data_IF_325066305665
#
_entry.id   IF_325066305665
#
_cell.length_a   1.000
_cell.length_b   1.000
_cell.length_c   1.000
_cell.angle_alpha   90.00
_cell.angle_beta   90.00
_cell.angle_gamma   90.00
#
_symmetry.space_group_name_H-M   'P 1'
#
loop_
_entity.id
_entity.type
_entity.pdbx_description
1 polymer ?
#
# COMPACT_ATOMS: atom_id res chain seq x y z
N UNK A 1 5.42 10.92 -32.35
CA UNK A 1 4.28 10.48 -32.11
C UNK A 1 4.19 10.60 -30.44
N UNK A 2 3.44 10.53 -29.49
CA UNK A 2 3.18 10.82 -28.75
C UNK A 2 2.82 9.42 -27.75
N UNK A 3 3.85 9.14 -27.06
CA UNK A 3 3.69 7.74 -26.35
C UNK A 3 2.30 7.94 -25.74
N UNK A 4 1.80 6.77 -25.15
CA UNK A 4 0.31 7.31 -24.63
C UNK A 4 0.50 6.63 -22.83
N UNK A 5 1.14 7.07 -22.35
CA UNK A 5 1.94 6.24 -21.23
C UNK A 5 0.79 5.99 -20.08
N UNK A 6 0.18 4.26 -19.34
CA UNK A 6 -0.29 4.05 -18.89
C UNK A 6 -0.05 4.26 -17.15
N UNK A 7 0.09 5.43 -17.00
CA UNK A 7 0.59 5.68 -15.14
C UNK A 7 -0.24 5.47 -14.36
N UNK A 8 -0.44 5.18 -13.08
CA UNK A 8 -1.05 5.54 -11.88
C UNK A 8 -0.26 6.25 -10.99
N UNK A 9 -0.13 7.16 -10.74
CA UNK A 9 0.35 7.76 -9.40
C UNK A 9 -0.28 7.65 -8.11
N UNK A 10 0.41 7.05 -7.45
CA UNK A 10 0.39 6.33 -6.20
C UNK A 10 1.29 7.54 -4.98
N UNK A 11 0.22 7.59 -4.12
CA UNK A 11 0.99 8.49 -2.75
C UNK A 11 0.89 7.71 -1.76
N UNK A 12 1.79 6.94 -0.67
CA UNK A 12 1.97 6.63 0.08
C UNK A 12 1.89 7.46 1.60
N UNK A 13 1.16 7.43 2.27
CA UNK A 13 0.38 7.97 3.46
C UNK A 13 1.23 7.09 4.80
N UNK A 14 1.60 7.74 5.66
CA UNK A 14 1.50 7.61 7.13
C UNK A 14 2.97 8.01 8.21
N UNK A 15 2.86 8.14 9.30
CA UNK A 15 4.02 8.93 10.16
C UNK A 15 5.24 8.32 10.10
N UNK A 16 6.39 8.77 10.45
CA UNK A 16 8.12 8.68 10.26
C UNK A 16 7.78 6.91 11.45
N UNK A 17 8.20 6.36 10.09
CA UNK A 17 9.05 4.74 10.95
C UNK A 17 7.96 4.05 11.02
N UNK A 18 6.74 4.07 10.60
CA UNK A 18 5.63 3.40 10.69
C UNK A 18 5.90 2.09 9.73
N UNK A 19 6.65 2.40 8.82
CA UNK A 19 7.01 1.42 7.83
C UNK A 19 6.35 1.49 6.45
N UNK A 20 6.36 2.72 5.87
CA UNK A 20 6.07 2.69 4.46
C UNK A 20 7.20 1.92 3.27
N UNK A 21 8.45 2.64 3.52
CA UNK A 21 9.52 2.57 2.22
C UNK A 21 9.48 0.47 2.71
N UNK A 22 9.33 -0.13 4.17
CA UNK A 22 9.81 -1.23 4.17
C UNK A 22 8.74 -1.97 3.77
N UNK A 23 7.36 -1.34 3.69
CA UNK A 23 6.12 -2.20 2.96
C UNK A 23 6.64 -2.40 1.14
N UNK A 24 6.99 -0.89 0.53
CA UNK A 24 6.96 -1.32 -0.92
C UNK A 24 8.41 -2.41 -0.80
N UNK A 25 9.47 -1.97 -0.41
CA UNK A 25 10.26 -2.68 -0.31
C UNK A 25 10.13 -4.49 -0.28
N UNK A 26 9.37 -4.69 0.48
CA UNK A 26 8.68 -6.28 0.37
C UNK A 26 7.92 -6.51 -0.49
N UNK A 27 6.90 -5.57 -0.84
CA UNK A 27 5.95 -6.14 -2.20
C UNK A 27 6.58 -5.62 -3.85
N UNK A 28 7.91 -5.25 -3.51
CA UNK A 28 8.81 -5.39 -5.18
C UNK A 28 9.56 -6.41 -5.10
N UNK A 29 10.14 -6.64 -3.57
CA UNK A 29 10.78 -7.88 -3.76
C UNK A 29 9.75 -9.47 -4.12
N UNK A 30 8.72 -9.39 -3.49
CA UNK A 30 7.66 -10.44 -3.42
C UNK A 30 7.03 -10.51 -4.98
N UNK A 31 7.13 -9.49 -6.13
CA UNK A 31 6.65 -9.11 -7.59
C UNK A 31 7.25 -8.86 -8.39
N UNK A 32 8.76 -9.65 -7.75
CA UNK A 32 10.17 -8.97 -8.59
C UNK A 32 10.42 -10.41 -9.79
N UNK A 33 10.72 -10.34 -10.95
CA UNK A 33 11.04 -11.35 -11.69
C UNK A 33 11.77 -12.93 -11.23
N UNK A 34 12.09 -12.64 -9.95
CA UNK A 34 12.58 -13.88 -9.34
C UNK A 34 11.75 -14.91 -8.70
N UNK A 35 10.89 -14.35 -8.29
CA UNK A 35 9.83 -14.59 -7.40
C UNK A 35 8.04 -15.13 -7.52
N UNK A 36 7.76 -13.96 -8.43
CA UNK A 36 6.15 -14.16 -9.30
C UNK A 36 6.38 -15.76 -9.78
N UNK A 37 5.61 -16.93 -9.46
CA UNK A 37 5.07 -17.72 -9.94
C UNK A 37 3.77 -17.99 -10.93
N UNK A 38 2.80 -17.07 -10.19
CA UNK A 38 1.39 -16.94 -10.35
C UNK A 38 0.82 -16.34 -11.28
N UNK A 39 2.52 -15.63 -12.07
CA UNK A 39 1.70 -14.63 -13.55
C UNK A 39 2.68 -14.65 -14.84
N UNK A 40 2.90 -14.60 -15.56
CA UNK A 40 3.65 -14.05 -16.18
C UNK A 40 4.00 -12.40 -16.33
N UNK A 41 3.21 -12.13 -15.56
CA UNK A 41 3.82 -10.55 -15.08
C UNK A 41 4.84 -10.01 -14.06
N UNK A 42 5.72 -9.48 -14.50
CA UNK A 42 6.95 -8.99 -13.66
C UNK A 42 6.37 -7.36 -13.15
N UNK A 43 6.79 -6.92 -11.65
CA UNK A 43 6.94 -5.74 -11.66
C UNK A 43 8.44 -5.32 -11.48
N UNK A 44 8.57 -4.28 -12.68
CA UNK A 44 10.02 -4.19 -12.15
C UNK A 44 10.68 -2.34 -11.91
N UNK A 45 11.04 -2.71 -10.68
CA UNK A 45 11.75 -1.23 -10.59
C UNK A 45 12.82 -0.33 -11.64
N UNK A 46 12.46 0.86 -12.05
CA UNK A 46 14.13 1.60 -12.32
C UNK A 46 15.04 1.18 -11.58
N UNK A 47 16.61 1.13 -12.19
CA UNK A 47 17.60 0.88 -11.59
C UNK A 47 18.02 1.62 -10.06
N UNK A 48 17.50 3.01 -9.84
CA UNK A 48 17.36 4.02 -8.89
C UNK A 48 16.31 3.39 -7.72
N UNK A 49 14.71 2.97 -7.76
CA UNK A 49 14.18 2.50 -7.20
C UNK A 49 14.54 0.91 -6.62
N UNK A 50 15.07 0.57 -7.23
CA UNK A 50 15.50 -0.64 -7.36
C UNK A 50 16.81 -0.93 -6.07
N UNK A 51 17.79 -0.40 -6.23
CA UNK A 51 19.25 0.14 -5.57
C UNK A 51 18.48 0.36 -3.97
N UNK A 52 17.32 1.52 -3.81
CA UNK A 52 16.68 1.72 -2.40
C UNK A 52 16.08 0.55 -1.93
N UNK A 53 15.19 0.07 -2.51
CA UNK A 53 14.29 -0.39 -2.02
C UNK A 53 14.92 -1.98 -1.77
N UNK A 54 16.41 -2.43 -2.72
CA UNK A 54 16.96 -3.59 -2.67
C UNK A 54 17.44 -3.41 -0.81
N UNK A 55 18.32 -2.53 -0.83
CA UNK A 55 18.87 -1.79 0.41
C UNK A 55 17.42 -1.69 1.64
N UNK A 56 17.03 -1.26 1.85
CA UNK A 56 15.60 -1.48 2.62
C UNK A 56 15.16 -3.30 3.14
N UNK A 57 14.87 -3.77 1.97
CA UNK A 57 14.95 -4.88 1.83
C UNK A 57 16.41 -5.74 3.04
N UNK A 58 17.12 -5.43 2.56
CA UNK A 58 18.30 -6.20 3.40
C UNK A 58 18.58 -5.57 4.67
N UNK A 59 18.31 -4.70 5.25
CA UNK A 59 17.75 -4.07 6.35
C UNK A 59 16.92 -5.03 7.27
N UNK A 60 15.53 -5.45 6.44
CA UNK A 60 14.97 -5.76 7.30
C UNK A 60 15.47 -7.50 7.66
N UNK A 61 15.81 -7.97 6.03
CA UNK A 61 16.66 -9.48 6.54
C UNK A 61 17.44 -9.32 7.92
N UNK A 62 18.49 -8.25 7.72
CA UNK A 62 19.56 -8.67 8.89
C UNK A 62 18.63 -7.74 10.15
N UNK A 63 18.02 -7.05 10.32
CA UNK A 63 16.75 -6.91 11.62
C UNK A 63 15.91 -8.37 11.82
N UNK A 64 15.55 -8.67 10.90
CA UNK A 64 15.30 -10.38 11.42
C UNK A 64 16.48 -11.80 12.12
N UNK A 65 17.31 -11.63 11.26
CA UNK A 65 18.99 -12.15 11.75
C UNK A 65 19.23 -11.44 13.09
N UNK A 66 19.33 -10.10 12.90
CA UNK A 66 20.03 -10.07 14.79
C UNK A 66 18.58 -9.67 16.08
N UNK A 67 17.34 -10.29 16.03
CA UNK A 67 16.64 -10.09 16.77
C UNK A 67 16.88 -11.57 18.10
N UNK A 68 17.89 -12.05 17.86
CA UNK A 68 18.63 -13.44 18.78
C UNK A 68 19.91 -12.45 19.85
N UNK A 69 20.37 -11.49 19.45
CA UNK A 69 21.30 -10.59 19.82
C UNK A 69 21.24 -9.45 20.64
N UNK A 70 19.70 -8.32 20.09
CA UNK A 70 19.96 -7.21 20.43
C UNK A 70 18.30 -6.97 19.80
N UNK A 71 18.03 -6.34 20.74
CA UNK A 71 16.57 -5.42 21.13
C UNK A 71 16.23 -4.84 20.03
N UNK A 72 15.01 -4.74 19.55
CA UNK A 72 14.50 -4.27 18.34
C UNK A 72 15.38 -2.53 17.95
N UNK A 73 15.91 -2.47 17.11
CA UNK A 73 15.67 -0.82 16.12
C UNK A 73 14.95 -1.10 14.72
N UNK A 74 14.21 -0.13 14.77
CA UNK A 74 13.41 -0.05 13.65
C UNK A 74 14.03 0.89 12.46
N UNK A 75 13.64 0.51 10.90
CA UNK A 75 14.28 0.87 10.44
C UNK A 75 14.16 2.43 10.03
N UNK A 76 15.37 3.41 9.60
CA UNK A 76 15.39 4.41 9.96
C UNK A 76 14.37 5.51 8.97
N UNK A 77 13.63 6.04 8.99
CA UNK A 77 12.75 6.84 8.54
C UNK A 77 13.28 8.00 7.14
N UNK A 78 12.01 7.56 6.12
CA UNK A 78 12.72 9.14 5.20
C UNK A 78 12.79 10.55 5.43
N UNK A 79 13.20 11.25 4.90
CA UNK A 79 13.45 12.40 5.55
C UNK A 79 13.24 13.71 4.23
N UNK A 80 13.12 12.95 2.66
CA UNK A 80 12.64 13.77 1.98
C UNK A 80 11.72 13.12 1.15
N UNK A 81 10.92 13.37 0.46
CA UNK A 81 9.78 13.15 -0.56
C UNK A 81 10.81 11.94 -1.69
N UNK A 82 10.41 10.46 -2.06
CA UNK A 82 11.18 9.61 -2.66
C UNK A 82 10.08 9.33 -3.81
N UNK A 83 10.27 9.49 -5.19
CA UNK A 83 9.47 8.70 -6.05
C UNK A 83 10.15 7.45 -6.44
N UNK A 84 9.53 6.40 -6.51
CA UNK A 84 9.59 5.24 -6.51
C UNK A 84 8.74 4.56 -8.22
N UNK A 85 9.50 4.42 -9.03
CA UNK A 85 8.78 4.07 -10.45
C UNK A 85 8.85 2.65 -10.94
N UNK A 86 7.78 1.79 -11.01
CA UNK A 86 7.78 0.79 -11.51
C UNK A 86 7.23 0.60 -12.70
N UNK A 87 7.26 -0.70 -13.40
CA UNK A 87 6.93 -0.82 -14.92
C UNK A 87 6.71 -2.25 -15.00
N UNK A 88 5.17 -2.78 -15.46
CA UNK A 88 4.76 -4.03 -15.67
C UNK A 88 5.27 -4.44 -16.96
N UNK A 89 6.08 -5.51 -17.16
CA UNK A 89 6.35 -6.36 -17.89
C UNK A 89 5.89 -7.84 -17.97
N UNK A 90 6.17 -8.37 -19.22
CA UNK A 90 5.76 -9.84 -19.35
C UNK A 90 6.81 -10.99 -19.19
N UNK A 91 7.05 -11.12 -18.75
CA UNK A 91 8.28 -12.44 -18.57
C UNK A 91 7.95 -13.12 -20.45
N UNK A 92 9.63 -12.92 -21.07
CA UNK A 92 9.70 -14.19 -22.08
C UNK A 92 9.26 -13.07 -23.29
N UNK A 93 8.82 -11.56 -23.14
CA UNK A 93 8.53 -11.06 -24.01
C UNK A 93 9.46 -10.24 -24.98
N UNK A 94 10.01 -10.18 -26.11
CA UNK A 94 10.89 -9.25 -26.33
C UNK A 94 10.31 -8.27 -27.27
N UNK A 95 9.59 -7.46 -27.50
CA UNK A 95 8.93 -6.85 -27.83
C UNK A 95 9.21 -5.19 -27.35
N UNK A 96 8.58 -3.68 -27.95
CA UNK A 96 8.75 -2.96 -27.96
C UNK A 96 7.19 -2.43 -27.31
N UNK A 97 6.62 -2.46 -25.47
CA UNK A 97 4.64 -2.12 -25.68
C UNK A 97 5.23 -0.53 -25.16
N UNK A 98 4.26 0.21 -24.95
CA UNK A 98 3.87 1.27 -23.94
C UNK A 98 4.05 0.62 -22.68
N UNK A 99 4.71 0.76 -21.34
CA UNK A 99 4.52 0.04 -19.81
C UNK A 99 3.72 0.55 -19.64
N UNK A 100 2.39 -0.43 -18.94
CA UNK A 100 1.58 0.24 -17.80
C UNK A 100 2.76 0.19 -16.58
N UNK A 101 2.67 1.62 -16.43
CA UNK A 101 3.61 1.85 -14.95
C UNK A 101 2.87 2.20 -13.30
N UNK A 102 3.56 2.41 -12.41
CA UNK A 102 3.09 2.66 -11.02
C UNK A 102 4.13 3.39 -10.74
N UNK A 103 3.64 4.81 -10.16
CA UNK A 103 4.91 5.95 -9.51
C UNK A 103 4.12 6.14 -8.32
N UNK A 104 4.72 5.32 -7.42
CA UNK A 104 5.17 5.63 -5.52
C UNK A 104 5.81 7.04 -5.19
N UNK A 105 5.14 7.89 -4.91
CA UNK A 105 5.52 9.15 -3.96
C UNK A 105 5.65 8.75 -2.33
N UNK A 106 6.46 8.33 -1.58
CA UNK A 106 6.95 8.40 -0.42
C UNK A 106 6.69 9.17 0.45
N UNK A 107 6.11 9.51 0.83
CA UNK A 107 6.00 11.11 1.75
C UNK A 107 6.44 10.83 3.19
N UNK A 108 7.74 12.03 3.34
CA UNK A 108 8.17 11.40 4.93
C UNK A 108 7.14 11.85 5.95
N UNK A 109 7.11 10.85 6.71
CA UNK A 109 5.67 11.11 7.84
C UNK A 109 6.24 12.55 8.86
N UNK A 110 7.66 12.93 9.15
CA UNK A 110 7.71 13.81 10.22
C UNK A 110 7.29 15.05 9.94
N UNK A 111 6.24 15.25 8.43
CA UNK A 111 5.76 16.49 8.16
C UNK A 111 4.28 16.56 8.40
N UNK A 112 3.70 15.18 8.72
CA UNK A 112 2.15 14.98 9.44
C UNK A 112 2.11 15.91 10.46
N UNK A 113 3.00 16.11 11.63
CA UNK A 113 2.92 16.50 12.92
C UNK A 113 3.09 18.06 12.95
N UNK A 114 4.23 18.91 12.33
CA UNK A 114 5.02 19.68 12.60
C UNK A 114 4.21 21.30 12.21
N UNK A 115 3.12 21.97 12.60
CA UNK A 115 2.50 22.83 12.04
C UNK A 115 2.85 24.23 11.82
N UNK A 116 4.19 24.33 11.96
CA UNK A 116 5.06 24.88 11.35
C UNK A 116 6.12 24.88 10.03
N UNK A 117 5.58 23.72 9.33
CA UNK A 117 6.12 23.47 8.13
C UNK A 117 4.85 23.27 7.20
N UNK A 118 4.03 24.64 7.35
CA UNK A 118 2.53 24.91 6.15
C UNK A 118 2.91 24.69 5.06
N UNK A 119 4.22 25.35 4.57
CA UNK A 119 4.58 24.92 3.04
C UNK A 119 4.57 23.54 2.80
N UNK A 120 4.83 22.87 3.11
CA UNK A 120 5.20 21.28 3.27
C UNK A 120 4.03 20.12 3.60
N UNK A 121 3.00 20.91 4.36
CA UNK A 121 1.58 20.28 4.25
C UNK A 121 0.73 20.76 3.13
N UNK A 122 0.90 21.94 2.46
CA UNK A 122 -0.03 22.11 1.14
C UNK A 122 0.41 21.61 -0.09
N UNK A 123 1.83 20.98 0.31
CA UNK A 123 2.56 20.33 -1.18
C UNK A 123 2.09 18.58 -1.19
N UNK A 124 2.04 17.80 0.24
CA UNK A 124 1.33 16.58 0.80
C UNK A 124 -0.17 17.03 0.01
N UNK A 125 -0.93 18.20 0.27
CA UNK A 125 -2.38 18.38 -0.28
C UNK A 125 -2.23 18.01 -1.57
N UNK A 126 -1.38 19.11 -2.38
CA UNK A 126 -1.73 18.99 -3.77
C UNK A 126 -1.19 17.20 -4.02
N UNK A 127 -0.15 17.05 -3.62
CA UNK A 127 0.30 15.54 -4.28
C UNK A 127 -0.66 14.45 -3.38
N UNK A 128 -1.48 14.17 -3.16
CA UNK A 128 -2.53 13.48 -2.27
C UNK A 128 -3.49 13.54 -3.35
N UNK A 129 -3.78 15.15 -3.65
CA UNK A 129 -4.83 15.32 -4.60
C UNK A 129 -4.63 15.17 -6.01
N UNK A 130 -3.68 15.11 -6.47
CA UNK A 130 -2.91 15.03 -7.77
C UNK A 130 -2.83 13.32 -7.93
N UNK A 131 -2.83 12.49 -7.22
CA UNK A 131 -2.75 10.70 -7.19
C UNK A 131 -4.11 10.41 -7.59
N UNK A 132 -4.19 9.20 -8.42
CA UNK A 132 -4.78 8.64 -8.55
C UNK A 132 -5.33 7.83 -7.44
N UNK A 133 -4.60 7.14 -6.45
CA UNK A 133 -4.20 6.24 -5.42
C UNK A 133 -3.63 6.60 -4.42
N UNK A 134 -3.85 6.52 -2.96
CA UNK A 134 -3.60 6.75 -1.66
C UNK A 134 -3.63 5.70 -0.92
N UNK A 135 -2.27 5.36 -0.94
CA UNK A 135 -1.80 3.87 0.46
C UNK A 135 -1.69 4.48 1.89
N UNK A 136 -2.37 4.16 2.95
CA UNK A 136 -2.30 4.65 3.89
C UNK A 136 -1.79 3.56 4.57
N UNK A 137 -0.77 3.88 5.29
CA UNK A 137 0.14 2.22 5.81
C UNK A 137 -0.15 2.53 7.27
N UNK A 138 -0.70 1.44 8.44
CA UNK A 138 -0.84 1.48 9.73
C UNK A 138 -0.36 0.38 10.42
N UNK A 139 0.72 1.00 11.61
CA UNK A 139 1.21 -0.05 12.54
C UNK A 139 0.08 -0.46 12.92
N UNK A 140 -0.21 -2.17 13.02
CA UNK A 140 -1.55 -2.99 13.13
C UNK A 140 -0.68 -2.94 15.36
N UNK A 141 0.27 -3.26 15.59
CA UNK A 141 0.69 -3.43 17.12
C UNK A 141 0.18 -2.25 17.71
N UNK A 142 0.41 -1.20 16.96
CA UNK A 142 -0.06 -0.15 17.59
C UNK A 142 -1.80 0.14 17.57
N UNK A 143 -2.31 0.21 16.61
CA UNK A 143 -3.87 0.18 16.46
C UNK A 143 -4.16 -1.42 17.44
N UNK A 144 -3.87 -2.18 17.52
CA UNK A 144 -4.43 -3.44 18.30
C UNK A 144 -3.93 -3.60 19.57
N UNK A 145 -2.85 -2.90 20.25
CA UNK A 145 -2.35 -4.09 20.99
C UNK A 145 -3.11 -2.87 22.27
N UNK A 146 -3.39 -3.07 23.45
CA UNK A 146 -3.81 -2.17 24.49
C UNK A 146 -5.01 -1.33 24.43
N UNK A 147 -5.82 -1.96 23.32
CA UNK A 147 -6.97 -1.40 22.96
C UNK A 147 -6.64 0.03 22.58
N UNK A 148 -5.35 -0.07 21.36
CA UNK A 148 -5.29 1.23 20.60
C UNK A 148 -4.30 2.23 21.50
N UNK A 149 -4.03 1.97 22.65
CA UNK A 149 -3.67 3.05 23.50
C UNK A 149 -2.21 3.81 22.49
N UNK A 150 -1.63 3.02 22.03
CA UNK A 150 -0.68 4.09 20.84
C UNK A 150 -1.05 4.47 19.94
N UNK A 151 -2.18 4.13 19.26
CA UNK A 151 -2.56 4.36 17.82
C UNK A 151 -2.17 5.67 17.39
N UNK A 152 -2.40 6.40 18.14
CA UNK A 152 -2.59 8.17 17.53
C UNK A 152 -0.85 8.54 17.57
N UNK A 153 -0.22 8.12 18.72
CA UNK A 153 1.13 8.07 18.46
C UNK A 153 2.16 7.28 17.54
N UNK A 154 1.49 6.54 16.54
CA UNK A 154 2.42 5.38 16.01
C UNK A 154 1.72 5.96 14.53
N UNK A 155 0.50 6.19 14.06
CA UNK A 155 -0.62 6.10 13.07
C UNK A 155 -0.81 7.42 12.77
N UNK A 156 -1.40 8.43 13.97
CA UNK A 156 -1.16 9.55 13.88
C UNK A 156 -2.58 9.92 12.88
N UNK A 157 -3.67 9.33 13.00
CA UNK A 157 -5.22 9.20 12.42
C UNK A 157 -6.00 10.54 12.49
N UNK A 158 -5.56 11.14 13.60
CA UNK A 158 -6.08 12.65 13.66
C UNK A 158 -5.70 13.29 11.94
N UNK A 159 -4.61 13.55 11.81
CA UNK A 159 -3.57 14.23 10.93
C UNK A 159 -3.27 13.31 9.53
N UNK A 160 -3.65 12.03 9.69
CA UNK A 160 -3.71 11.24 8.20
C UNK A 160 -5.54 12.07 7.91
N UNK A 161 -6.56 12.05 8.51
CA UNK A 161 -7.51 12.08 8.43
C UNK A 161 -8.01 13.75 8.02
N UNK A 162 -7.54 14.66 8.57
CA UNK A 162 -7.27 16.05 8.20
C UNK A 162 -6.48 16.29 6.50
N UNK A 163 -5.47 15.79 6.18
CA UNK A 163 -4.50 15.72 4.94
C UNK A 163 -5.18 14.46 4.02
N UNK A 164 -5.82 13.42 4.03
CA UNK A 164 -7.04 13.22 3.31
C UNK A 164 -8.31 13.67 2.96
N UNK A 165 -8.81 14.50 4.05
CA UNK A 165 -10.03 15.63 3.90
C UNK A 165 -9.35 16.77 2.86
N UNK A 166 -8.59 17.23 3.13
CA UNK A 166 -8.21 18.54 2.47
C UNK A 166 -8.03 17.86 1.28
N UNK A 167 -7.15 17.23 0.73
CA UNK A 167 -6.61 16.60 -0.58
C UNK A 167 -7.56 16.71 -1.61
N UNK A 168 -8.66 15.92 -0.71
CA UNK A 168 -10.12 15.50 -1.75
C UNK A 168 -10.80 16.20 -1.57
N UNK A 169 -11.38 17.33 -1.31
CA UNK A 169 -11.93 18.10 -1.12
C UNK A 169 -11.34 19.38 -2.23
N UNK A 170 -9.71 19.68 -2.71
CA UNK A 170 -9.10 20.10 -3.29
C UNK A 170 -9.06 19.53 -4.88
N UNK A 171 -9.71 17.89 -5.19
CA UNK A 171 -9.21 17.18 -6.06
C UNK A 171 -10.39 17.32 -7.20
N UNK A 172 -10.42 17.41 -8.68
CA UNK A 172 -11.81 17.09 -9.12
C UNK A 172 -12.68 16.12 -9.07
N UNK A 173 -13.34 15.63 -9.18
CA UNK A 173 -14.61 14.95 -9.36
C UNK A 173 -14.27 13.14 -10.38
N UNK A 174 -12.70 13.02 -10.08
CA UNK A 174 -12.17 12.16 -10.77
C UNK A 174 -12.30 10.94 -9.54
N UNK A 175 -12.64 9.47 -9.89
CA UNK A 175 -12.48 8.76 -9.21
C UNK A 175 -11.01 8.03 -9.02
N UNK A 176 -10.90 7.82 -7.22
CA UNK A 176 -9.70 7.82 -6.55
C UNK A 176 -9.84 6.21 -6.09
N UNK A 177 -8.80 6.18 -5.66
CA UNK A 177 -8.32 4.30 -4.78
C UNK A 177 -7.92 5.24 -3.42
N UNK A 178 -8.56 4.90 -2.03
CA UNK A 178 -7.61 4.50 -0.75
C UNK A 178 -7.35 2.80 -0.52
N UNK A 179 -6.06 2.96 0.00
CA UNK A 179 -5.73 1.15 0.26
C UNK A 179 -5.14 1.74 1.72
N UNK A 180 -5.89 0.74 2.88
CA UNK A 180 -5.37 0.83 4.11
C UNK A 180 -4.60 -0.25 4.00
N UNK A 181 -3.64 -0.58 4.30
CA UNK A 181 -2.06 -1.25 4.70
C UNK A 181 -1.61 -1.41 5.98
N UNK A 182 -2.64 -2.24 6.47
CA UNK A 182 -2.15 -2.68 8.22
C UNK A 182 -0.85 -3.35 7.72
N UNK A 183 0.30 -2.98 8.68
CA UNK A 183 1.68 -3.60 8.44
C UNK A 183 2.07 -4.48 9.54
N UNK A 184 2.87 -5.29 10.22
CA UNK A 184 3.36 -6.04 11.40
C UNK A 184 2.51 -6.59 11.65
N UNK A 185 1.55 -7.42 10.96
CA UNK A 185 0.14 -7.95 10.90
C UNK A 185 0.61 -9.34 11.63
N UNK A 186 1.88 -9.73 11.61
CA UNK A 186 2.48 -11.48 12.21
C UNK A 186 1.66 -12.12 13.56
N UNK A 187 1.54 -11.06 14.52
CA UNK A 187 0.88 -11.37 15.85
C UNK A 187 -0.90 -11.77 15.43
N UNK A 188 -1.24 -10.67 14.66
CA UNK A 188 -2.62 -10.95 14.48
C UNK A 188 -3.61 -11.68 13.54
N UNK A 189 -2.39 -12.03 12.76
CA UNK A 189 -3.05 -13.04 11.23
C UNK A 189 -2.81 -14.65 11.85
N UNK A 190 -2.35 -14.62 12.76
CA UNK A 190 -1.71 -15.77 13.41
C UNK A 190 -3.31 -16.62 13.86
N UNK A 191 -3.80 -18.23 13.25
CA UNK A 191 -4.95 -18.74 13.83
C UNK A 191 -5.28 -18.94 15.25
N UNK A 192 -6.46 -18.45 15.80
CA UNK A 192 -6.21 -18.84 17.23
C UNK A 192 -7.99 -17.59 17.34
N UNK A 193 -8.47 -17.75 18.82
CA UNK A 193 -9.53 -17.19 19.52
C UNK A 193 -8.23 -16.09 19.76
N UNK A 194 -9.81 -14.73 19.44
CA UNK A 194 -9.19 -13.95 19.07
C UNK A 194 -8.32 -12.37 18.42
N UNK A 195 -8.20 -13.40 17.26
CA UNK A 195 -7.53 -13.30 16.43
C UNK A 195 -7.83 -13.04 14.28
N UNK A 196 -7.18 -13.17 13.63
CA UNK A 196 -7.59 -12.56 12.33
C UNK A 196 -7.79 -12.25 11.45
N UNK A 197 -8.02 -11.78 10.25
CA UNK A 197 -8.44 -10.89 9.35
C UNK A 197 -9.29 -9.63 10.08
N UNK A 198 -10.39 -10.07 10.61
CA UNK A 198 -11.46 -9.43 10.68
C UNK A 198 -11.86 -8.45 11.81
N UNK A 199 -10.56 -8.84 12.68
CA UNK A 199 -10.36 -7.88 14.32
C UNK A 199 -9.53 -7.00 13.54
N UNK A 200 -8.50 -6.64 13.04
CA UNK A 200 -7.65 -5.94 12.46
C UNK A 200 -8.70 -4.86 11.40
N UNK A 201 -9.57 -5.12 10.69
CA UNK A 201 -10.58 -4.25 9.96
C UNK A 201 -11.68 -4.31 11.27
N UNK A 202 -12.12 -4.24 12.28
CA UNK A 202 -13.14 -3.77 12.86
C UNK A 202 -12.29 -2.73 13.85
N UNK A 203 -11.04 -2.86 14.17
CA UNK A 203 -10.16 -2.49 14.99
C UNK A 203 -9.58 -0.70 14.36
N UNK A 204 -9.53 -1.29 13.02
CA UNK A 204 -8.99 -0.47 12.09
C UNK A 204 -10.85 0.46 11.70
N UNK A 205 -11.34 0.09 11.51
CA UNK A 205 -12.90 0.85 11.46
C UNK A 205 -13.40 1.79 12.28
N UNK A 206 -12.83 1.53 13.72
CA UNK A 206 -13.39 1.75 14.81
C UNK A 206 -12.53 3.22 14.95
N UNK A 207 -10.90 2.89 14.36
CA UNK A 207 -10.36 4.28 14.97
C UNK A 207 -10.15 5.01 13.82
N UNK A 208 -10.31 4.84 12.69
CA UNK A 208 -10.63 5.84 11.35
C UNK A 208 -11.95 5.85 11.06
N UNK A 209 -12.63 5.69 12.07
CA UNK A 209 -14.50 5.95 11.65
C UNK A 209 -14.86 7.12 10.89
N UNK A 210 -13.99 8.55 11.78
CA UNK A 210 -14.23 9.99 11.19
C UNK A 210 -13.71 10.17 9.59
N UNK A 211 -13.24 9.19 9.39
CA UNK A 211 -12.48 9.30 8.14
C UNK A 211 -13.27 8.45 7.12
N UNK A 212 -13.05 7.33 7.56
CA UNK A 212 -13.80 6.24 6.43
C UNK A 212 -15.26 6.28 6.65
N UNK A 213 -16.17 6.74 7.71
CA UNK A 213 -18.36 6.50 7.64
C UNK A 213 -18.30 8.24 7.14
N UNK A 214 -17.90 9.42 8.16
CA UNK A 214 -18.19 10.69 8.06
C UNK A 214 -17.97 10.68 7.20
N UNK A 215 -16.35 11.09 6.51
CA UNK A 215 -16.16 11.58 4.84
C UNK A 215 -15.85 10.66 3.72
N UNK A 216 -15.60 9.34 3.69
CA UNK A 216 -15.08 8.84 2.50
C UNK A 216 -16.52 8.18 1.83
N UNK A 217 -17.60 7.71 3.08
CA UNK A 217 -18.83 7.22 2.45
C UNK A 217 -19.46 7.64 2.13
N UNK A 218 -19.90 9.44 2.05
CA UNK A 218 -20.68 10.33 1.21
C UNK A 218 -20.18 10.16 -0.52
N UNK A 219 -18.76 9.71 -0.68
CA UNK A 219 -17.85 10.10 -1.76
C UNK A 219 -17.96 8.61 -2.20
N UNK A 220 -18.87 7.45 -1.84
CA UNK A 220 -18.18 6.26 -2.57
C UNK A 220 -18.58 5.91 -3.71
N UNK A 221 -19.02 7.10 -4.47
CA UNK A 221 -19.39 6.78 -6.24
C UNK A 221 -18.12 6.94 -7.05
N UNK A 222 -17.18 7.55 -6.61
CA UNK A 222 -16.06 8.11 -6.92
C UNK A 222 -14.77 7.87 -6.04
N UNK A 223 -14.84 7.21 -4.93
CA UNK A 223 -13.96 6.56 -4.28
C UNK A 223 -13.86 5.17 -3.46
N UNK A 224 -13.25 4.47 -4.40
CA UNK A 224 -13.00 3.07 -3.67
C UNK A 224 -12.35 3.16 -2.30
N UNK A 225 -12.95 2.20 -0.85
CA UNK A 225 -11.69 2.08 -0.10
C UNK A 225 -11.74 0.11 0.00
N UNK A 226 -10.01 0.51 0.53
CA UNK A 226 -9.97 -1.41 0.68
C UNK A 226 -9.19 -1.21 1.71
N UNK A 227 -8.93 -2.80 2.56
CA UNK A 227 -8.09 -3.15 3.97
C UNK A 227 -7.19 -4.10 3.38
N UNK A 228 -6.25 -3.97 3.22
CA UNK A 228 -5.07 -5.37 2.55
C UNK A 228 -4.24 -5.17 3.85
N UNK A 229 -3.96 -5.77 5.36
CA UNK A 229 -3.11 -6.30 6.11
C UNK A 229 -2.34 -7.42 5.22
N UNK A 230 -1.12 -6.80 6.12
CA UNK A 230 0.52 -7.33 5.75
C UNK A 230 1.04 -7.69 6.73
N UNK A 231 1.81 -9.58 6.64
CA UNK A 231 3.03 -9.50 6.95
C UNK A 231 3.87 -9.55 6.26
N UNK A 232 4.87 -8.07 7.14
CA UNK A 232 5.63 -7.41 6.76
C UNK A 232 7.47 -8.09 6.74
N UNK A 233 7.30 -8.88 7.67
CA UNK A 233 8.97 -10.09 7.86
C UNK A 233 8.13 -10.88 7.93
N UNK A 234 6.73 -11.32 8.99
CA UNK A 234 6.56 -13.11 8.28
C UNK A 234 6.96 -13.97 9.82
N UNK A 235 8.11 -13.59 9.95
CA UNK A 235 9.01 -14.35 10.97
C UNK A 235 8.84 -14.13 12.18
N UNK A 236 8.39 -12.93 12.73
CA UNK A 236 8.15 -11.93 14.27
C UNK A 236 7.11 -11.59 14.71
N UNK A 237 6.98 -12.19 16.21
CA UNK A 237 5.93 -11.82 17.04
C UNK A 237 5.71 -10.84 17.99
N UNK A 238 4.83 -9.92 18.47
CA UNK A 238 4.94 -9.31 19.40
C UNK A 238 5.07 -10.11 21.21
N UNK A 239 6.02 -9.27 21.29
CA UNK A 239 6.28 -10.13 22.78
C UNK A 239 6.22 -8.70 24.00
N UNK A 240 6.55 -7.63 23.60
CA UNK A 240 6.56 -6.64 24.29
C UNK A 240 6.57 -5.64 24.00
N UNK A 241 6.43 -4.18 24.86
CA UNK A 241 7.04 -3.18 24.30
C UNK A 241 7.88 -2.40 25.55
N UNK A 242 8.24 -1.08 25.44
CA UNK A 242 8.62 -0.06 26.05
C UNK A 242 8.39 0.82 25.97
N UNK A 243 8.84 1.77 27.12
CA UNK A 243 7.65 3.20 27.34
C UNK A 243 9.24 4.34 27.47
N UNK A 244 8.73 5.38 26.84
CA UNK A 244 9.67 6.51 27.28
C UNK A 244 9.31 6.79 28.33
N UNK A 245 10.00 7.62 28.67
CA UNK A 245 9.84 8.71 30.05
C UNK A 245 8.34 9.13 30.27
N UNK A 246 7.76 9.91 29.05
CA UNK A 246 6.64 10.42 29.25
C UNK A 246 5.14 9.16 29.11
N UNK A 247 5.21 7.73 28.92
CA UNK A 247 4.61 6.63 29.09
C UNK A 247 4.25 6.81 27.48
N UNK A 248 4.60 7.55 26.29
CA UNK A 248 4.60 6.89 25.10
C UNK A 248 5.31 5.65 24.61
N UNK A 249 5.06 5.05 23.57
CA UNK A 249 5.98 3.52 22.91
C UNK A 249 7.26 3.93 22.43
N UNK A 250 8.20 3.59 23.15
CA UNK A 250 9.48 4.23 22.48
C UNK A 250 9.75 2.97 21.84
N UNK A 251 9.90 1.76 21.71
CA UNK A 251 9.63 0.75 21.02
C UNK A 251 8.79 -0.91 20.92
N UNK A 252 8.41 -1.57 20.31
CA UNK A 252 8.13 -2.92 20.00
C UNK A 252 9.30 -3.79 20.59
N UNK A 253 8.99 -4.79 21.50
CA UNK A 253 9.93 -5.76 21.83
C UNK A 253 8.93 -7.03 21.12
N UNK A 254 10.06 -7.39 19.81
CA UNK A 254 9.81 -8.37 19.27
C UNK A 254 10.31 -9.95 19.11
N UNK A 255 9.95 -10.95 19.15
CA UNK A 255 11.02 -12.59 18.88
C UNK A 255 10.18 -13.24 18.23
N UNK A 256 10.92 -13.64 17.49
CA UNK A 256 11.40 -14.87 16.31
C UNK A 256 9.86 -15.96 16.50
N UNK A 257 9.45 -16.50 15.54
CA UNK A 257 8.42 -17.78 15.86
C UNK A 257 9.24 -18.82 16.33
N UNK A 258 10.25 -18.94 15.72
CA UNK A 258 11.72 -20.38 16.56
C UNK A 258 12.99 -19.26 15.62
N UNK A 259 13.65 -19.90 16.35
CA UNK A 259 15.19 -19.21 16.40
C UNK A 259 16.05 -19.28 14.97
N UNK A 260 16.06 -19.99 14.21
CA UNK A 260 16.25 -20.15 12.75
C UNK A 260 15.01 -19.19 11.54
N UNK A 261 14.10 -18.89 12.16
CA UNK A 261 12.61 -18.28 10.99
C UNK A 261 13.36 -17.60 10.28
N UNK A 262 13.07 -17.61 9.01
CA UNK A 262 13.67 -16.54 8.20
C UNK A 262 12.59 -15.59 7.78
N UNK A 263 12.96 -14.43 7.34
CA UNK A 263 12.06 -13.25 6.64
C UNK A 263 11.09 -14.41 5.48
N UNK A 264 9.56 -14.12 5.82
CA UNK A 264 8.73 -14.75 5.56
C UNK A 264 7.32 -14.01 4.63
N UNK A 265 7.62 -12.91 4.14
CA UNK A 265 6.54 -12.09 4.35
C UNK A 265 5.57 -12.57 3.79
N UNK A 266 3.92 -12.03 3.80
CA UNK A 266 2.98 -12.55 3.10
C UNK A 266 1.90 -11.43 2.69
N UNK A 267 1.21 -11.45 1.67
CA UNK A 267 0.32 -10.51 1.28
C UNK A 267 0.56 -9.44 0.60
N UNK A 268 1.59 -8.93 0.92
CA UNK A 268 2.23 -7.72 0.07
C UNK A 268 1.73 -7.34 -1.14
N UNK A 269 1.67 -8.25 -1.97
CA UNK A 269 1.17 -8.46 -3.41
C UNK A 269 -0.32 -7.94 -3.34
N UNK A 270 -1.22 -8.05 -2.32
CA UNK A 270 -2.57 -7.74 -2.27
C UNK A 270 -2.38 -6.30 -2.45
N UNK A 271 -1.93 -5.13 -2.20
CA UNK A 271 -2.05 -3.55 -1.91
C UNK A 271 -1.85 -3.28 -3.77
N UNK A 272 -0.91 -3.85 -4.66
CA UNK A 272 -0.51 -3.98 -5.93
C UNK A 272 -1.57 -3.98 -6.89
N UNK A 273 -2.32 -5.47 -6.22
CA UNK A 273 -3.30 -5.99 -7.28
C UNK A 273 -4.31 -5.14 -7.20
N UNK A 274 -4.56 -4.49 -6.35
CA UNK A 274 -5.43 -3.84 -5.94
C UNK A 274 -5.51 -2.10 -6.67
N UNK A 275 -4.32 -1.58 -6.96
CA UNK A 275 -3.60 -0.40 -7.67
C UNK A 275 -3.90 -1.28 -9.15
N UNK A 276 -3.72 -2.05 -9.71
CA UNK A 276 -4.03 -2.68 -11.11
C UNK A 276 -5.26 -2.86 -11.25
N UNK A 277 -5.81 -3.44 -10.19
CA UNK A 277 -7.20 -3.99 -10.40
C UNK A 277 -7.83 -2.01 -10.58
N UNK A 278 -7.54 -0.96 -10.22
CA UNK A 278 -8.13 0.32 -10.54
C UNK A 278 -7.66 0.65 -11.45
N UNK A 279 -6.79 0.27 -11.65
CA UNK A 279 -5.89 1.57 -13.28
C UNK A 279 -6.51 0.68 -14.52
N UNK A 280 -6.50 -0.59 -14.35
CA UNK A 280 -7.52 -1.22 -15.79
C UNK A 280 -8.74 -0.85 -15.56
N UNK A 281 -9.63 -0.84 -14.37
CA UNK A 281 -11.05 -0.45 -14.34
C UNK A 281 -11.09 1.33 -15.26
N UNK A 282 -10.52 2.20 -14.48
CA UNK A 282 -10.53 3.77 -15.01
C UNK A 282 -10.30 3.59 -16.41
N UNK A 283 -9.36 2.63 -16.84
CA UNK A 283 -8.81 2.73 -18.32
C UNK A 283 -10.36 1.84 -19.05
N UNK A 284 -11.08 0.94 -19.02
CA UNK A 284 -11.86 1.02 -19.27
C UNK A 284 -13.25 1.38 -19.71
N UNK A 285 -13.38 2.52 -18.61
CA UNK A 285 -14.43 3.01 -18.72
C UNK A 285 -13.87 4.48 -19.00
N UNK A 286 -12.53 4.76 -19.63
CA UNK A 286 -12.06 5.99 -20.45
C UNK A 286 -12.39 5.03 -22.07
N UNK A 287 -12.17 4.01 -22.50
CA UNK A 287 -13.07 3.64 -23.73
C UNK A 287 -14.49 3.70 -24.18
N UNK A 288 -15.44 4.06 -22.90
CA UNK A 288 -17.12 4.58 -22.99
C UNK A 288 -17.39 6.35 -23.22
N UNK A 289 -16.25 6.53 -23.11
CA UNK A 289 -16.64 8.82 -23.25
C UNK A 289 -15.66 9.19 -24.40
N UNK A 290 -16.62 9.70 -24.68
CA UNK A 290 -15.98 10.17 -26.07
C UNK A 290 -14.85 11.71 -25.65
N UNK A 291 -14.32 11.64 -24.20
CA UNK A 291 -13.12 12.76 -24.30
C UNK A 291 -11.89 11.93 -24.63
N UNK A 292 -11.89 10.88 -24.75
CA UNK A 292 -9.79 10.55 -24.55
C UNK A 292 -9.73 9.58 -25.87
N UNK A 293 -10.53 10.11 -26.88
CA UNK A 293 -10.50 10.04 -28.56
C UNK A 293 -9.42 9.06 -29.18
N UNK A 294 -8.47 9.11 -27.94
CA UNK A 294 -7.37 8.62 -28.92
C UNK A 294 -6.60 7.01 -28.39
N UNK A 295 -7.61 6.54 -27.26
CA UNK A 295 -7.04 5.30 -26.91
C UNK A 295 -7.61 3.95 -27.41
N UNK A 296 -8.22 4.00 -28.37
CA UNK A 296 -8.92 3.14 -29.26
C UNK A 296 -7.79 2.23 -29.90
N UNK A 297 -6.72 2.96 -30.14
CA UNK A 297 -5.58 2.15 -31.36
C UNK A 297 -4.37 1.68 -29.91
N UNK A 298 -4.53 1.78 -29.14
CA UNK A 298 -3.12 1.07 -27.65
C UNK A 298 -3.15 -0.17 -27.22
N UNK A 299 -4.28 -0.72 -26.89
CA UNK A 299 -5.00 -1.71 -26.66
C UNK A 299 -5.20 -2.84 -27.32
N UNK A 300 -5.93 -2.82 -28.36
CA UNK A 300 -6.68 -3.44 -29.54
C UNK A 300 -5.40 -4.24 -30.51
N UNK A 301 -3.91 -3.97 -30.01
CA UNK A 301 -2.72 -4.27 -30.14
C UNK A 301 -2.02 -5.32 -29.20
N UNK A 302 -2.54 -5.09 -28.28
CA UNK A 302 -1.73 -6.03 -26.67
C UNK A 302 -2.84 -6.79 -25.84
N UNK A 303 -3.98 -7.74 -26.42
CA UNK A 303 -5.01 -8.45 -25.97
C UNK A 303 -4.18 -9.28 -25.04
N UNK A 304 -2.93 -9.84 -24.92
CA UNK A 304 -2.00 -10.66 -24.01
C UNK A 304 -1.99 -10.20 -22.73
N UNK A 305 -1.51 -8.74 -23.16
CA UNK A 305 -1.46 -8.18 -21.85
C UNK A 305 -2.41 -7.76 -20.86
N UNK A 306 -3.68 -7.28 -21.95
CA UNK A 306 -4.54 -7.11 -20.36
C UNK A 306 -5.22 -8.40 -20.25
N UNK A 307 -5.32 -9.65 -20.73
CA UNK A 307 -5.03 -10.75 -20.05
C UNK A 307 -4.05 -11.17 -19.13
N UNK A 308 -3.12 -10.77 -19.13
CA UNK A 308 -2.34 -10.79 -17.62
C UNK A 308 -2.06 -10.14 -16.87
N UNK A 309 -2.75 -8.89 -17.20
CA UNK A 309 -3.55 -7.46 -15.93
C UNK A 309 -4.47 -8.44 -15.47
N UNK A 310 -5.36 -8.34 -16.05
CA UNK A 310 -6.94 -9.06 -15.67
C UNK A 310 -6.66 -10.16 -15.03
N UNK A 311 -5.70 -11.35 -15.27
CA UNK A 311 -5.14 -12.15 -14.40
C UNK A 311 -4.53 -12.18 -12.89
N UNK A 312 -3.62 -11.57 -13.22
CA UNK A 312 -2.72 -10.67 -11.74
C UNK A 312 -3.88 -10.27 -11.15
N UNK A 313 -4.91 -9.03 -11.29
CA UNK A 313 -5.38 -8.25 -11.19
C UNK A 313 -7.02 -9.12 -10.36
N UNK A 314 -7.14 -10.17 -10.86
CA UNK A 314 -7.61 -11.09 -10.30
C UNK A 314 -7.59 -11.33 -9.07
N UNK A 315 -8.18 -11.00 -7.78
CA UNK A 315 -8.44 -11.79 -6.73
C UNK A 315 -7.96 -13.36 -6.37
N UNK A 316 -6.79 -13.26 -5.72
CA UNK A 316 -6.46 -14.79 -5.05
C UNK A 316 -7.62 -15.45 -4.55
N UNK A 317 -8.39 -16.42 -5.25
CA UNK A 317 -9.55 -17.06 -4.36
C UNK A 317 -8.64 -17.59 -2.86
N UNK A 318 -10.46 -17.88 -1.88
CA UNK A 318 -10.23 -18.56 -1.21
C UNK A 318 -11.08 -17.32 -0.08
N UNK A 319 -11.16 -17.67 1.26
CA UNK A 319 -11.80 -17.06 2.53
C UNK A 319 -10.68 -16.54 3.45
N UNK A 320 -9.15 -17.35 3.20
CA UNK A 320 -8.24 -16.85 4.15
C UNK A 320 -7.32 -15.67 3.84
N UNK A 321 -7.38 -15.17 2.52
CA UNK A 321 -6.61 -14.11 2.01
C UNK A 321 -7.20 -12.36 2.88
N UNK A 322 -6.36 -11.59 4.05
CA UNK A 322 -7.07 -10.75 4.85
C UNK A 322 -7.21 -9.87 3.85
N UNK A 323 -8.35 -9.41 3.55
CA UNK A 323 -8.79 -7.80 2.76
C UNK A 323 -10.28 -7.94 2.82
N UNK A 324 -10.66 -6.90 2.26
CA UNK A 324 -11.72 -6.29 2.70
C UNK A 324 -11.94 -4.57 1.22
N UNK A 325 -12.96 -4.98 0.73
CA UNK A 325 -13.50 -4.04 0.04
C UNK A 325 -15.09 -3.53 0.86
N UNK A 326 -14.59 -1.65 1.70
CA UNK A 326 -14.98 -0.78 2.12
C UNK A 326 -16.26 -0.45 1.64
N UNK A 327 -15.97 0.00 0.25
CA UNK A 327 -17.22 1.03 -0.42
C UNK A 327 -16.46 0.97 -1.88
N UNK A 328 -17.04 1.50 -2.97
CA UNK A 328 -16.67 1.89 -4.24
C UNK A 328 -16.69 0.46 -5.06
N UNK A 329 -17.02 -0.48 -4.71
CA UNK A 329 -16.72 -2.19 -5.42
C UNK A 329 -16.79 -1.68 -6.88
N UNK A 330 -17.65 -0.29 -7.87
CA UNK A 330 -17.90 -0.77 -9.47
C UNK A 330 -16.73 -0.42 -9.61
N UNK A 331 -15.71 0.87 -8.60
CA UNK A 331 -14.84 0.92 -9.57
C UNK A 331 -13.30 0.27 -9.72
N UNK A 332 -14.23 -0.80 -8.98
CA UNK A 332 -12.69 -2.44 -8.91
C UNK A 332 -13.05 -3.32 -9.77
N UNK A 333 -14.90 -3.43 -10.15
CA UNK A 333 -15.10 -4.37 -10.82
C UNK A 333 -14.48 -5.15 -12.04
N UNK A 334 -13.89 -5.94 -12.34
CA UNK A 334 -12.80 -6.37 -13.16
C UNK A 334 -14.52 -7.10 -14.50
N UNK A 335 -15.43 -7.46 -14.12
CA UNK A 335 -16.82 -8.15 -14.84
C UNK A 335 -17.47 -7.53 -15.51
N UNK A 336 -17.56 -5.97 -15.05
CA UNK A 336 -18.35 -4.88 -15.96
C UNK A 336 -17.29 -4.27 -17.37
N UNK A 337 -16.40 -4.46 -17.59
CA UNK A 337 -15.39 -4.37 -18.67
C UNK A 337 -15.94 -5.51 -19.56
N UNK A 338 -16.76 -6.28 -19.69
CA UNK A 338 -16.63 -7.56 -20.56
C UNK A 338 -17.82 -6.99 -21.90
N UNK A 339 -18.51 -5.77 -21.68
CA UNK A 339 -19.95 -5.44 -22.28
C UNK A 339 -18.69 -4.22 -23.23
#
# INVERSE_FOLDING_TARGET
>A
MEIIKMELTVTMLGPSGVGKTAFLAVASRMLGPTTNNLTDLALLADSESEAILAKHYKSLEELVRSFSTLGSRGVKGTTAPQDFTFKFERRGFLGNREPLSLKFIDVPGGYLSNPNMKDKRDYYVDVVSKSGATIIVVDTLALMHSNGRFNEQRNQVQEVTRLVQDAYDKGANESKLIIFVPIKCETYLLEGEGRGPQKIHEALKSKYDKLLREYLLPKALNVAVAVTPVKTVGSVIYNGYKLDDYGGIEDWDLRKIYEDAPMDPEYAEEPIRFLLRFLFCQFLKGQNSSIFGSFNNLLGRNEDLKEAVRKFAAMRPGNHVPREILQGHHLLDLSRSKK
#
